data_IF_417127477334
#
_entry.id   IF_417127477334
#
_cell.length_a   1.000
_cell.length_b   1.000
_cell.length_c   1.000
_cell.angle_alpha   90.00
_cell.angle_beta   90.00
_cell.angle_gamma   90.00
#
_symmetry.space_group_name_H-M   'P 1'
#
loop_
_entity.id
_entity.type
_entity.pdbx_description
1 polymer ?
#
# COMPACT_ATOMS: atom_id res chain seq x y z
N UNK A 1 0.19 17.06 -7.67
CA UNK A 1 0.90 16.94 -6.30
C UNK A 1 2.05 15.61 -6.29
N UNK A 2 3.17 15.60 -5.94
CA UNK A 2 4.25 14.85 -5.99
C UNK A 2 4.78 14.30 -4.31
N UNK A 3 5.47 12.80 -4.59
CA UNK A 3 6.45 12.46 -3.68
C UNK A 3 7.87 12.47 -3.68
N UNK A 4 8.66 12.41 -2.72
CA UNK A 4 9.94 12.00 -2.66
C UNK A 4 10.69 11.38 -1.81
N UNK A 5 11.98 11.44 -1.73
CA UNK A 5 12.60 10.62 -1.24
C UNK A 5 12.95 11.04 0.66
N UNK A 6 12.04 11.85 0.90
CA UNK A 6 12.00 12.65 1.99
C UNK A 6 10.37 12.27 2.77
N UNK A 7 9.31 11.51 1.69
CA UNK A 7 8.62 11.06 1.94
C UNK A 7 8.22 10.40 3.33
N UNK A 8 7.21 10.85 4.33
CA UNK A 8 6.93 9.89 4.95
C UNK A 8 5.45 10.28 5.21
N UNK A 9 5.03 9.46 6.81
CA UNK A 9 3.63 9.38 7.13
C UNK A 9 3.30 8.04 6.36
N UNK A 10 1.46 8.01 5.98
CA UNK A 10 0.15 6.87 5.78
C UNK A 10 0.26 7.08 4.48
N UNK A 11 0.25 5.78 3.39
CA UNK A 11 -0.26 5.96 2.01
C UNK A 11 -1.27 5.12 2.14
N UNK A 12 -2.58 5.20 2.03
CA UNK A 12 -3.13 4.51 2.29
C UNK A 12 -3.37 3.59 0.37
N UNK A 13 -3.97 2.19 1.24
CA UNK A 13 -3.92 1.31 -0.13
C UNK A 13 -5.45 1.23 -0.04
N UNK A 14 -5.79 2.06 -1.67
CA UNK A 14 -7.33 1.91 -1.63
C UNK A 14 -7.83 0.93 -2.13
N UNK A 15 -8.73 0.10 -1.78
CA UNK A 15 -10.07 -0.53 -2.35
C UNK A 15 -10.72 0.00 -3.42
N UNK A 16 -11.01 -0.61 -4.53
CA UNK A 16 -11.85 -0.58 -5.59
C UNK A 16 -13.71 -0.63 -4.77
N UNK A 17 -14.17 0.02 -5.04
CA UNK A 17 -15.50 0.14 -4.46
C UNK A 17 -16.48 -0.37 -5.42
N UNK A 18 -17.06 -1.72 -5.08
CA UNK A 18 -18.22 -1.94 -6.39
C UNK A 18 -19.45 -1.78 -5.85
N UNK A 19 -20.32 -2.04 -5.99
CA UNK A 19 -21.71 -2.43 -6.35
C UNK A 19 -21.92 -3.69 -6.08
N UNK A 20 -23.14 -4.46 -5.55
CA UNK A 20 -23.20 -5.89 -5.53
C UNK A 20 -23.45 -6.49 -6.73
N UNK A 21 -23.96 -5.99 -8.11
CA UNK A 21 -23.99 -6.64 -9.28
C UNK A 21 -22.62 -6.21 -10.01
N UNK A 22 -21.21 -5.69 -9.61
CA UNK A 22 -19.94 -5.86 -9.99
C UNK A 22 -19.78 -4.50 -10.73
N UNK A 23 -20.51 -3.46 -10.68
CA UNK A 23 -20.40 -2.19 -11.21
C UNK A 23 -19.36 -1.15 -10.61
N UNK A 24 -18.63 -0.31 -10.76
CA UNK A 24 -17.81 0.12 -9.83
C UNK A 24 -18.88 1.33 -9.49
N UNK A 25 -18.29 1.69 -8.21
CA UNK A 25 -19.36 2.92 -7.49
C UNK A 25 -18.27 3.74 -7.10
N UNK A 26 -18.23 4.77 -7.87
CA UNK A 26 -17.37 5.98 -8.35
C UNK A 26 -17.85 6.90 -6.88
N UNK A 27 -19.44 7.10 -6.11
CA UNK A 27 -19.49 7.67 -5.26
C UNK A 27 -18.66 7.24 -3.34
N UNK A 28 -18.66 5.90 -3.51
CA UNK A 28 -17.72 5.52 -2.68
C UNK A 28 -16.42 5.84 -2.97
N UNK A 29 -15.70 5.86 -4.37
CA UNK A 29 -14.42 6.05 -4.61
C UNK A 29 -14.32 7.74 -3.90
N UNK A 30 -14.89 8.67 -3.85
CA UNK A 30 -15.29 9.71 -3.69
C UNK A 30 -14.90 9.89 -2.12
N UNK A 31 -16.03 9.28 -1.09
CA UNK A 31 -15.99 9.31 0.04
C UNK A 31 -14.49 8.36 0.40
N UNK A 32 -14.28 7.67 0.25
CA UNK A 32 -13.03 6.87 0.20
C UNK A 32 -11.86 7.48 0.35
N UNK A 33 -11.76 8.46 -0.80
CA UNK A 33 -10.77 9.19 -0.92
C UNK A 33 -11.22 10.52 -0.18
N UNK A 34 -12.09 11.10 0.23
CA UNK A 34 -12.42 11.97 1.46
C UNK A 34 -10.94 11.66 2.45
N UNK A 35 -11.97 10.35 3.36
CA UNK A 35 -12.00 9.59 3.94
C UNK A 35 -9.93 9.27 4.33
N UNK A 36 -9.70 9.16 3.38
CA UNK A 36 -8.40 8.79 3.87
C UNK A 36 -7.49 9.90 4.28
N UNK A 37 -8.09 11.51 3.69
CA UNK A 37 -6.98 12.64 3.42
C UNK A 37 -7.30 12.90 5.19
N UNK A 38 -8.93 12.82 5.37
CA UNK A 38 -9.50 13.19 7.05
C UNK A 38 -8.97 12.34 7.76
N UNK A 39 -8.55 11.48 7.37
CA UNK A 39 -7.88 10.42 8.29
C UNK A 39 -6.12 11.20 8.60
N UNK A 40 -5.60 12.05 8.04
CA UNK A 40 -4.16 12.58 8.12
C UNK A 40 -3.05 11.57 7.48
N UNK A 41 -4.14 10.57 6.35
CA UNK A 41 -2.89 9.98 4.84
C UNK A 41 -2.24 11.18 4.52
N UNK A 42 -0.67 10.70 4.30
CA UNK A 42 0.17 11.92 3.41
C UNK A 42 0.28 11.05 2.28
N UNK A 43 -0.60 9.94 1.76
CA UNK A 43 -0.21 9.85 0.18
C UNK A 43 -1.99 8.92 0.01
N UNK A 44 -1.82 7.97 -1.22
CA UNK A 44 -3.13 6.92 -1.47
C UNK A 44 -2.20 6.41 -2.61
N UNK A 45 -2.04 4.88 -2.55
CA UNK A 45 -1.85 4.28 -3.19
C UNK A 45 -3.18 2.95 -3.73
N UNK A 46 -3.31 3.54 -5.49
CA UNK A 46 -4.65 2.83 -6.14
C UNK A 46 -3.99 1.33 -6.90
N UNK A 47 -5.34 1.05 -7.41
CA UNK A 47 -5.25 -0.37 -8.49
C UNK A 47 -4.26 -1.67 -7.31
N UNK A 48 -3.68 -1.93 -8.28
CA UNK A 48 -2.85 -3.62 -7.94
C UNK A 48 -3.82 -4.13 -7.50
N UNK A 49 -3.35 -5.24 -6.31
CA UNK A 49 -3.82 -6.23 -6.32
C UNK A 49 -4.98 -6.19 -5.44
N UNK A 50 -4.35 -5.08 -4.03
CA UNK A 50 -5.50 -4.84 -3.19
C UNK A 50 -6.74 -4.12 -3.57
N UNK A 51 -6.56 -3.22 -4.88
CA UNK A 51 -7.39 -2.39 -5.96
C UNK A 51 -7.92 -3.20 -6.96
N UNK A 52 -8.03 -4.74 -6.73
CA UNK A 52 -8.51 -5.81 -7.49
C UNK A 52 -8.52 -5.22 -8.80
N UNK A 53 -7.25 -4.38 -9.71
CA UNK A 53 -6.91 -3.96 -11.00
C UNK A 53 -6.95 -5.43 -11.72
N UNK A 54 -6.48 -6.48 -11.70
CA UNK A 54 -6.74 -7.54 -12.35
C UNK A 54 -7.63 -8.34 -12.79
N UNK A 55 -9.22 -7.78 -12.12
CA UNK A 55 -10.59 -7.52 -12.73
C UNK A 55 -11.29 -6.06 -13.29
N UNK A 56 -10.27 -5.60 -13.62
CA UNK A 56 -10.89 -4.42 -14.00
C UNK A 56 -10.47 -4.79 -15.64
N UNK A 57 -11.86 -4.11 -16.50
CA UNK A 57 -11.42 -3.05 -18.38
C UNK A 57 -9.99 -2.29 -17.97
N UNK A 58 -9.36 -2.15 -18.62
CA UNK A 58 -8.27 -0.83 -19.10
C UNK A 58 -8.95 0.49 -18.95
N UNK A 59 -10.01 0.72 -19.64
CA UNK A 59 -11.05 1.66 -19.39
C UNK A 59 -11.44 2.27 -17.85
N UNK A 60 -12.12 0.90 -17.03
CA UNK A 60 -12.30 1.55 -15.88
C UNK A 60 -11.00 1.65 -15.00
N UNK A 61 -10.12 1.28 -15.47
CA UNK A 61 -9.08 1.53 -14.62
C UNK A 61 -8.54 2.88 -14.68
N UNK A 62 -8.83 3.27 -15.86
CA UNK A 62 -8.09 4.80 -16.04
C UNK A 62 -9.78 5.78 -15.38
N UNK A 63 -10.52 5.27 -15.70
CA UNK A 63 -11.81 6.43 -14.90
C UNK A 63 -11.36 6.06 -13.14
N UNK A 64 -10.84 5.33 -12.79
CA UNK A 64 -10.95 5.44 -11.70
C UNK A 64 -9.79 6.42 -10.93
N UNK A 65 -8.38 6.09 -11.81
CA UNK A 65 -7.55 6.78 -12.08
C UNK A 65 -7.67 8.43 -11.90
N UNK A 66 -8.14 9.09 -12.86
CA UNK A 66 -9.19 10.01 -13.29
C UNK A 66 -9.34 10.81 -12.09
N UNK A 67 -10.57 9.62 -11.59
CA UNK A 67 -11.42 9.97 -10.43
C UNK A 67 -10.70 10.30 -9.01
N UNK A 68 -9.89 9.29 -8.91
CA UNK A 68 -8.99 9.75 -7.45
C UNK A 68 -8.06 10.95 -7.42
N UNK A 69 -7.48 11.12 -8.40
CA UNK A 69 -6.38 11.86 -8.99
C UNK A 69 -7.10 13.48 -8.77
N UNK A 70 -8.27 13.55 -9.39
CA UNK A 70 -9.24 14.87 -9.66
C UNK A 70 -9.54 15.35 -8.25
N UNK A 71 -9.92 14.42 -7.39
CA UNK A 71 -10.34 14.68 -6.02
C UNK A 71 -9.20 14.92 -5.13
N UNK A 72 -8.55 14.12 -4.98
CA UNK A 72 -7.52 14.32 -4.22
C UNK A 72 -6.27 15.37 -3.75
N UNK A 73 -6.15 15.52 -2.69
CA UNK A 73 -5.18 16.74 -2.15
C UNK A 73 -3.92 16.30 -1.51
N UNK A 74 -3.99 15.32 -1.81
CA UNK A 74 -2.22 14.18 -1.30
C UNK A 74 -1.51 13.74 -2.46
N UNK A 75 -0.56 13.05 -3.04
CA UNK A 75 0.16 12.41 -3.60
C UNK A 75 -0.43 11.07 -4.18
N UNK A 76 -0.99 10.47 -5.40
CA UNK A 76 -1.97 9.45 -5.69
C UNK A 76 -0.58 8.56 -6.78
N UNK A 77 -0.21 7.31 -5.99
CA UNK A 77 0.41 6.46 -6.19
C UNK A 77 -0.18 5.11 -7.09
N UNK A 78 -0.25 4.93 -8.51
CA UNK A 78 -0.65 3.81 -9.38
C UNK A 78 -0.10 2.58 -9.40
N UNK A 79 -0.64 1.72 -8.89
CA UNK A 79 0.04 0.36 -8.99
C UNK A 79 -0.43 0.14 -10.59
N UNK A 80 0.92 -0.54 -11.38
CA UNK A 80 1.43 -0.88 -12.67
C UNK A 80 1.47 -1.44 -13.24
N UNK A 81 1.93 -2.24 -12.26
CA UNK A 81 2.14 -3.62 -12.18
C UNK A 81 1.66 -4.85 -13.34
N UNK A 82 2.00 -5.31 -14.56
CA UNK A 82 1.41 -5.83 -15.79
C UNK A 82 2.15 -7.08 -16.20
N UNK A 83 1.69 -7.64 -16.64
CA UNK A 83 2.64 -9.09 -17.23
C UNK A 83 3.28 -9.13 -18.80
N UNK A 84 3.50 -7.52 -19.28
CA UNK A 84 4.29 -7.18 -20.42
C UNK A 84 4.33 -5.38 -19.86
N UNK A 85 5.85 -4.83 -20.68
CA UNK A 85 6.12 -3.65 -20.47
C UNK A 85 5.01 -2.73 -21.47
N UNK A 86 4.50 -2.85 -22.25
CA UNK A 86 3.67 -2.71 -23.20
C UNK A 86 2.24 -1.95 -22.71
N UNK A 87 1.72 -2.90 -21.66
CA UNK A 87 0.77 -2.04 -20.90
C UNK A 87 0.80 -1.82 -19.71
N UNK A 88 1.62 -2.18 -19.08
CA UNK A 88 2.59 -1.36 -17.56
C UNK A 88 2.93 0.17 -17.96
N UNK A 89 3.43 0.21 -19.57
CA UNK A 89 3.68 1.74 -19.86
C UNK A 89 2.40 2.53 -20.38
N UNK A 90 1.65 1.72 -20.87
CA UNK A 90 0.42 2.57 -21.38
C UNK A 90 -0.44 3.04 -20.06
N UNK A 91 -0.51 2.37 -19.08
CA UNK A 91 -0.94 2.86 -17.50
C UNK A 91 -0.55 3.91 -16.82
N UNK A 92 1.05 3.85 -16.97
CA UNK A 92 1.85 4.20 -16.34
C UNK A 92 1.51 5.88 -16.78
N UNK A 93 1.72 6.22 -18.56
CA UNK A 93 1.87 7.42 -19.21
C UNK A 93 0.78 8.11 -19.14
N UNK A 94 -0.86 7.05 -19.08
CA UNK A 94 -1.76 7.45 -18.62
C UNK A 94 -2.03 7.81 -17.23
N UNK A 95 -1.50 7.69 -16.57
CA UNK A 95 -1.96 7.85 -15.33
C UNK A 95 -1.04 9.06 -14.97
N UNK A 96 0.17 9.65 -14.84
CA UNK A 96 0.76 10.54 -14.89
C UNK A 96 0.42 11.86 -16.13
N UNK A 97 -0.17 11.54 -17.26
CA UNK A 97 -1.02 12.57 -17.53
C UNK A 97 -2.31 13.39 -17.19
N UNK A 98 -2.96 11.64 -16.24
CA UNK A 98 -3.62 12.19 -15.66
C UNK A 98 -3.64 13.25 -13.83
N UNK A 99 -2.38 13.56 -14.23
CA UNK A 99 -1.92 14.39 -12.74
C UNK A 99 -1.22 12.81 -11.29
N UNK A 100 -1.41 11.48 -11.62
CA UNK A 100 -0.74 10.83 -10.78
C UNK A 100 0.96 11.11 -10.47
N UNK A 101 0.93 11.36 -9.29
CA UNK A 101 2.29 11.63 -8.52
C UNK A 101 3.39 10.99 -8.95
N UNK A 102 3.25 9.30 -9.10
CA UNK A 102 3.40 8.30 -9.62
C UNK A 102 3.49 7.35 -10.00
N UNK A 103 3.92 6.04 -9.85
CA UNK A 103 3.61 4.47 -9.88
C UNK A 103 4.24 3.71 -9.15
N UNK A 104 3.79 2.64 -8.83
CA UNK A 104 4.30 1.48 -8.18
C UNK A 104 5.11 0.06 -9.26
N UNK A 105 5.97 -0.61 -8.70
CA UNK A 105 5.88 -1.61 -9.75
C UNK A 105 6.04 -2.60 -8.51
N UNK A 106 6.22 -3.65 -9.19
CA UNK A 106 6.50 -5.08 -8.24
C UNK A 106 7.17 -6.24 -9.71
N UNK A 107 7.93 -6.84 -9.17
CA UNK A 107 8.62 -8.01 -10.22
C UNK A 107 7.60 -9.12 -9.94
N UNK A 108 7.62 -9.88 -11.22
CA UNK A 108 6.89 -10.89 -11.65
C UNK A 108 7.50 -11.85 -10.70
N UNK A 109 6.98 -13.07 -10.31
CA UNK A 109 6.78 -13.95 -9.38
C UNK A 109 7.90 -15.35 -10.14
N UNK A 110 8.37 -14.91 -11.68
CA UNK A 110 9.22 -15.76 -12.02
C UNK A 110 10.61 -15.88 -12.11
N UNK A 111 10.72 -14.25 -11.41
CA UNK A 111 12.42 -14.25 -11.59
C UNK A 111 12.92 -14.29 -10.05
N UNK A 112 14.23 -15.40 -10.26
CA UNK A 112 15.00 -15.92 -9.58
C UNK A 112 16.86 -15.33 -9.06
N UNK A 113 17.34 -15.11 -9.92
CA UNK A 113 18.66 -14.35 -9.99
C UNK A 113 18.55 -13.18 -9.85
N UNK A 114 19.68 -12.34 -8.74
CA UNK A 114 19.70 -10.64 -9.00
C UNK A 114 19.87 -10.16 -10.23
N UNK A 115 20.38 -10.95 -11.02
CA UNK A 115 20.56 -10.17 -12.43
C UNK A 115 19.58 -10.06 -13.27
N UNK A 116 18.35 -11.01 -12.94
CA UNK A 116 17.28 -10.98 -13.45
C UNK A 116 15.96 -9.94 -12.70
N UNK A 117 16.05 -9.70 -11.46
CA UNK A 117 15.70 -8.93 -11.18
C UNK A 117 16.03 -7.09 -11.11
N UNK A 118 17.40 -7.44 -11.31
CA UNK A 118 17.98 -6.23 -11.42
C UNK A 118 17.73 -5.44 -13.34
N UNK A 119 17.60 -6.62 -14.45
CA UNK A 119 17.37 -6.19 -15.46
C UNK A 119 16.01 -6.06 -15.87
N UNK A 120 15.34 -7.01 -14.72
CA UNK A 120 13.28 -6.37 -15.08
C UNK A 120 13.15 -5.26 -14.39
N UNK A 121 14.02 -4.11 -13.60
CA UNK A 121 13.57 -3.33 -13.32
C UNK A 121 14.40 -2.00 -14.24
N UNK A 122 15.48 -2.35 -14.78
CA UNK A 122 15.91 -1.78 -16.05
C UNK A 122 15.24 -1.65 -16.96
N UNK A 123 14.14 -2.67 -17.50
CA UNK A 123 13.53 -2.72 -18.73
C UNK A 123 12.32 -1.93 -18.35
N UNK A 124 11.88 -1.99 -16.89
CA UNK A 124 10.20 -1.91 -16.76
C UNK A 124 10.91 0.32 -16.44
N UNK A 125 11.52 0.70 -15.98
CA UNK A 125 12.42 1.94 -16.09
C UNK A 125 12.19 2.33 -17.38
N UNK A 126 12.87 1.92 -18.64
CA UNK A 126 12.81 1.79 -19.85
C UNK A 126 11.76 2.10 -20.60
N UNK A 127 10.77 1.07 -19.99
CA UNK A 127 9.16 1.37 -20.70
C UNK A 127 8.52 2.25 -19.93
N UNK A 128 8.34 2.67 -18.44
CA UNK A 128 7.06 3.96 -18.01
C UNK A 128 8.02 4.83 -18.29
N UNK A 129 9.67 5.00 -18.46
CA UNK A 129 10.33 6.24 -18.92
C UNK A 129 11.22 7.28 -17.70
N UNK A 130 12.22 7.43 -17.70
CA UNK A 130 13.07 7.84 -16.26
C UNK A 130 12.17 8.33 -15.71
N UNK A 131 11.51 9.38 -16.39
CA UNK A 131 10.82 11.06 -16.22
C UNK A 131 10.08 10.51 -14.91
N UNK A 132 9.69 9.24 -15.19
CA UNK A 132 8.11 8.72 -13.83
C UNK A 132 8.74 8.42 -13.00
N UNK A 133 8.23 9.05 -11.42
CA UNK A 133 8.65 8.85 -10.31
C UNK A 133 8.10 7.46 -10.00
N UNK A 134 8.45 6.37 -9.17
CA UNK A 134 8.25 5.14 -8.96
C UNK A 134 8.62 4.80 -7.51
N UNK A 135 7.51 3.54 -7.41
CA UNK A 135 8.18 2.50 -5.96
C UNK A 135 8.35 1.62 -6.02
N UNK A 136 9.55 1.11 -5.90
CA UNK A 136 9.92 -0.29 -5.56
C UNK A 136 8.97 -1.37 -4.62
N UNK A 137 8.11 -2.26 -5.31
CA UNK A 137 7.17 -3.26 -4.15
C UNK A 137 8.32 -4.52 -3.80
N UNK A 138 8.43 -4.31 -2.92
CA UNK A 138 9.23 -5.65 -2.23
C UNK A 138 8.73 -6.78 -1.35
N UNK A 139 7.78 -7.55 -1.94
CA UNK A 139 6.51 -8.32 -1.37
C UNK A 139 6.88 -9.94 -1.30
N UNK A 140 7.55 -10.31 -0.99
CA UNK A 140 8.48 -11.96 -1.65
C UNK A 140 7.03 -13.24 -0.90
N UNK A 141 6.44 -12.25 0.02
CA UNK A 141 5.30 -13.86 0.39
C UNK A 141 4.07 -13.85 -0.38
N UNK A 142 3.68 -12.71 -1.43
CA UNK A 142 2.70 -13.24 -2.54
C UNK A 142 3.75 -13.48 -3.96
N UNK A 143 4.24 -12.06 -3.83
CA UNK A 143 5.33 -12.15 -5.73
C UNK A 143 5.98 -13.34 -5.79
N UNK A 144 6.46 -14.17 -4.54
CA UNK A 144 7.61 -15.26 -4.31
C UNK A 144 9.24 -14.87 -4.46
N UNK A 145 9.37 -13.88 -5.04
CA UNK A 145 11.20 -12.83 -5.60
C UNK A 145 11.18 -12.59 -4.19
N UNK A 146 12.40 -12.82 -4.11
CA UNK A 146 13.09 -12.30 -2.92
C UNK A 146 14.47 -11.28 -3.62
N UNK A 147 14.14 -10.14 -2.59
CA UNK A 147 15.74 -9.16 -3.20
C UNK A 147 16.63 -8.72 -1.79
N UNK A 148 17.57 -9.04 -1.91
CA UNK A 148 18.77 -8.90 -0.89
C UNK A 148 18.85 -7.17 -0.86
N UNK A 149 19.25 -6.83 0.83
CA UNK A 149 19.57 -5.65 0.95
C UNK A 149 20.39 -4.86 -0.63
N UNK A 150 21.51 -5.47 -1.02
CA UNK A 150 21.98 -5.23 -2.22
C UNK A 150 22.20 -4.94 -3.71
N UNK A 151 20.62 -5.85 -3.61
CA UNK A 151 19.63 -6.05 -4.89
C UNK A 151 18.96 -4.73 -5.09
N UNK A 152 18.25 -4.63 -3.63
CA UNK A 152 17.65 -2.90 -3.67
C UNK A 152 18.68 -1.64 -3.80
N UNK A 153 19.69 -2.06 -3.25
CA UNK A 153 20.60 -1.03 -3.40
C UNK A 153 21.14 -0.16 -4.78
N UNK A 154 21.32 -1.81 -5.39
CA UNK A 154 21.56 -1.73 -7.00
C UNK A 154 20.38 -0.86 -7.33
N UNK A 155 19.30 -1.25 -7.39
CA UNK A 155 18.38 -1.25 -8.35
C UNK A 155 17.66 0.49 -8.08
N UNK A 156 17.81 1.12 -6.49
CA UNK A 156 17.78 2.48 -6.05
C UNK A 156 19.04 3.46 -6.52
N UNK A 157 20.19 2.97 -6.83
CA UNK A 157 21.32 3.42 -7.11
C UNK A 157 21.18 3.74 -8.79
N UNK A 158 20.91 3.07 -9.24
CA UNK A 158 20.59 2.83 -11.20
C UNK A 158 19.20 3.57 -11.61
N UNK A 159 18.67 3.58 -10.63
CA UNK A 159 17.31 4.56 -11.10
C UNK A 159 17.10 5.93 -10.37
N UNK A 160 17.18 6.98 -10.34
CA UNK A 160 17.35 8.03 -9.52
C UNK A 160 15.63 8.55 -9.54
N UNK A 161 14.73 7.92 -10.37
CA UNK A 161 13.64 8.53 -10.24
C UNK A 161 12.70 7.36 -9.27
N UNK A 162 13.14 6.23 -8.76
CA UNK A 162 12.81 4.76 -7.87
C UNK A 162 13.16 6.10 -6.71
N UNK A 163 11.94 6.68 -6.20
CA UNK A 163 12.21 7.36 -5.13
C UNK A 163 11.93 6.56 -3.49
N UNK A 164 11.19 5.03 -3.60
CA UNK A 164 10.41 4.75 -2.60
C UNK A 164 10.40 3.06 -2.88
N UNK A 165 10.74 2.94 -1.28
CA UNK A 165 10.64 1.37 -1.22
C UNK A 165 9.21 0.84 -0.38
N UNK A 166 8.45 0.32 -1.05
CA UNK A 166 7.31 -0.70 -0.73
C UNK A 166 8.28 -1.82 0.18
N UNK A 167 8.07 -1.52 1.74
CA UNK A 167 8.88 -2.76 2.33
C UNK A 167 7.78 -3.76 2.86
N UNK A 168 7.54 -4.79 2.69
CA UNK A 168 6.91 -5.85 2.75
C UNK A 168 7.71 -6.82 3.06
N UNK A 169 8.83 -7.38 3.44
CA UNK A 169 9.40 -8.50 2.97
C UNK A 169 9.15 -9.00 4.74
N UNK A 170 8.94 -10.26 5.08
CA UNK A 170 9.07 -11.18 6.52
C UNK A 170 9.83 -12.58 5.90
N UNK A 171 10.78 -12.37 7.37
CA UNK A 171 11.05 -11.74 8.03
C UNK A 171 11.95 -9.90 7.74
N UNK A 172 11.25 -8.76 7.69
CA UNK A 172 12.11 -7.92 6.54
C UNK A 172 12.67 -6.88 8.17
N UNK A 173 12.56 -7.19 9.33
CA UNK A 173 13.05 -5.84 10.17
C UNK A 173 14.43 -5.17 10.00
N UNK A 174 15.90 -6.60 9.86
CA UNK A 174 17.08 -6.13 9.53
C UNK A 174 17.18 -6.17 8.21
N UNK A 175 16.56 -5.92 7.07
CA UNK A 175 16.48 -5.29 5.90
C UNK A 175 16.16 -3.85 5.87
N UNK A 176 15.57 -3.25 6.78
CA UNK A 176 15.14 -1.77 6.90
C UNK A 176 16.03 -1.06 7.69
N UNK A 177 17.00 -2.24 8.71
CA UNK A 177 18.56 -1.42 9.33
C UNK A 177 19.63 -1.30 8.37
N UNK A 178 19.87 -2.43 7.54
CA UNK A 178 20.68 -2.42 6.74
C UNK A 178 20.88 -1.43 5.57
N UNK A 179 19.65 -1.23 4.97
CA UNK A 179 19.31 -0.17 4.08
C UNK A 179 20.04 0.84 4.88
N UNK A 180 19.37 1.41 6.15
CA UNK A 180 19.76 2.43 6.60
C UNK A 180 21.05 3.03 7.15
N UNK A 181 21.31 1.95 7.42
CA UNK A 181 23.35 1.93 7.80
C UNK A 181 23.92 2.26 6.51
N UNK A 182 23.78 1.83 4.87
CA UNK A 182 24.24 2.25 4.32
C UNK A 182 24.05 3.82 3.55
N UNK A 183 22.45 4.14 3.58
CA UNK A 183 22.24 5.45 3.56
C UNK A 183 23.21 6.61 4.60
N UNK A 184 23.17 6.06 5.74
CA UNK A 184 24.23 6.99 6.81
C UNK A 184 25.53 6.73 6.65
N UNK A 185 26.35 5.84 5.76
CA UNK A 185 27.49 5.85 5.23
C UNK A 185 28.41 6.20 4.40
N UNK A 186 26.58 6.93 3.53
CA UNK A 186 26.82 7.41 2.20
C UNK A 186 27.11 6.71 0.87
N UNK A 187 27.01 5.36 1.02
CA UNK A 187 27.50 4.23 0.39
C UNK A 187 25.94 4.24 -0.27
N UNK A 188 24.78 4.64 -0.80
CA UNK A 188 23.53 4.37 -0.78
C UNK A 188 22.76 5.62 -0.75
N UNK A 189 22.16 6.49 -2.08
CA UNK A 189 21.40 7.43 -1.59
C UNK A 189 19.96 6.99 -0.85
N UNK A 190 19.47 8.32 -0.87
CA UNK A 190 18.15 8.43 0.39
C UNK A 190 17.16 8.03 -0.58
N UNK A 191 15.94 7.36 -0.25
CA UNK A 191 14.90 6.73 -0.96
C UNK A 191 14.06 7.02 0.77
N UNK A 192 12.75 6.97 0.44
CA UNK A 192 11.89 6.89 1.27
C UNK A 192 11.54 5.05 1.80
N UNK A 193 11.19 4.97 2.87
CA UNK A 193 10.57 3.33 3.10
C UNK A 193 9.24 3.48 3.76
N UNK A 194 8.60 2.83 2.92
CA UNK A 194 7.21 2.68 3.38
C UNK A 194 6.97 1.04 3.63
N UNK A 195 6.03 0.68 4.99
CA UNK A 195 5.85 -0.73 4.89
C UNK A 195 4.81 -0.51 5.00
N UNK A 196 4.38 -2.22 3.87
CA UNK A 196 3.10 -3.09 3.93
C UNK A 196 2.85 -3.67 4.62
N UNK A 197 2.90 -5.12 3.89
CA UNK A 197 2.48 -6.64 4.73
C UNK A 197 1.55 -6.49 5.59
N UNK A 198 0.48 -5.89 5.50
CA UNK A 198 -0.83 -5.76 6.50
C UNK A 198 -0.98 -4.75 7.55
N UNK A 199 0.55 -4.21 7.45
CA UNK A 199 1.20 -3.46 9.15
C UNK A 199 1.45 -4.17 9.90
N UNK A 200 1.86 -5.63 9.71
CA UNK A 200 1.75 -6.53 10.91
C UNK A 200 3.11 -6.23 11.99
N UNK A 201 4.49 -5.52 11.32
CA UNK A 201 5.06 -5.15 12.05
C UNK A 201 5.49 -3.65 12.55
N UNK A 202 4.61 -2.98 11.76
CA UNK A 202 4.76 -1.79 12.03
C UNK A 202 4.81 -0.79 13.64
N UNK A 203 4.85 -1.92 14.60
CA UNK A 203 5.37 -1.78 16.07
C UNK A 203 6.83 -1.54 16.22
N UNK A 204 7.46 -2.10 15.15
CA UNK A 204 9.07 -2.24 15.36
C UNK A 204 10.00 -1.55 13.70
N UNK A 205 8.70 -1.42 13.10
CA UNK A 205 9.51 -1.13 11.34
C UNK A 205 10.05 0.81 11.68
N UNK A 206 9.31 1.34 12.22
CA UNK A 206 9.19 2.63 12.27
C UNK A 206 10.80 2.85 13.21
N UNK A 207 11.11 1.91 14.71
CA UNK A 207 11.88 1.77 15.43
C UNK A 207 13.47 1.26 14.02
N UNK A 208 12.95 0.74 13.27
CA UNK A 208 14.16 0.15 12.10
C UNK A 208 14.25 1.35 11.23
N UNK A 209 14.02 2.34 11.15
CA UNK A 209 13.78 3.79 10.50
C UNK A 209 13.01 3.80 9.06
N UNK A 210 11.61 3.18 9.79
CA UNK A 210 11.31 3.04 8.28
C UNK A 210 10.18 4.44 8.51
N UNK A 211 10.01 5.39 7.38
CA UNK A 211 9.28 6.19 7.01
C UNK A 211 7.70 6.64 7.42
N UNK A 212 7.10 5.67 7.45
CA UNK A 212 5.60 5.54 7.89
C UNK A 212 5.27 3.67 7.52
N UNK A 213 4.25 4.15 6.52
CA UNK A 213 3.36 2.83 6.24
C UNK A 213 2.62 3.21 5.08
N UNK A 214 2.49 1.90 4.07
CA UNK A 214 1.58 1.94 2.93
C UNK A 214 1.16 0.87 3.32
N UNK A 215 0.34 0.41 3.60
CA UNK A 215 -0.91 -0.33 3.74
C UNK A 215 -2.54 0.14 4.31
N UNK A 216 -3.17 -1.26 3.51
CA UNK A 216 -5.09 -0.82 3.28
C UNK A 216 -5.33 -0.94 4.61
N UNK A 217 -5.04 -1.22 5.56
CA UNK A 217 -5.76 -1.76 6.90
C UNK A 217 -6.81 -0.89 6.87
N UNK A 218 -8.23 -1.19 7.19
CA UNK A 218 -9.38 -0.68 7.90
C UNK A 218 -8.97 0.52 8.75
N UNK A 219 -8.28 0.99 9.25
CA UNK A 219 -8.02 2.55 10.09
C UNK A 219 -6.73 3.12 9.83
N UNK A 220 -6.84 3.68 9.00
CA UNK A 220 -5.99 4.56 8.60
C UNK A 220 -5.50 5.18 9.22
N UNK A 221 -6.73 6.50 9.89
CA UNK A 221 -6.52 7.28 10.88
C UNK A 221 -5.82 6.33 12.11
N UNK A 222 -6.00 5.35 12.53
CA UNK A 222 -5.38 4.45 13.56
C UNK A 222 -3.70 4.67 13.54
N UNK A 223 -3.48 4.31 12.24
CA UNK A 223 -1.94 4.00 11.35
C UNK A 223 -1.23 5.56 11.59
N UNK A 224 -1.86 7.09 11.43
CA UNK A 224 -1.62 8.20 11.65
C UNK A 224 -1.05 8.38 12.35
N UNK A 225 -2.36 7.99 13.42
CA UNK A 225 -1.87 8.55 14.85
C UNK A 225 -0.98 7.51 15.57
N UNK A 226 -0.67 6.29 14.94
CA UNK A 226 0.67 5.25 15.12
C UNK A 226 1.82 6.13 15.10
N UNK A 227 2.12 6.57 13.86
CA UNK A 227 3.04 6.95 13.00
C UNK A 227 3.68 8.39 13.70
N UNK A 228 2.60 9.24 14.07
CA UNK A 228 2.76 10.45 15.36
C UNK A 228 2.87 9.85 16.54
N UNK A 229 2.77 8.81 17.72
CA UNK A 229 3.46 8.82 18.25
C UNK A 229 4.85 8.13 18.43
N UNK A 230 5.49 7.44 17.28
CA UNK A 230 6.77 7.12 16.91
C UNK A 230 7.84 8.54 16.80
N UNK A 231 6.81 9.19 15.67
CA UNK A 231 7.59 10.60 15.78
C UNK A 231 8.18 11.68 16.86
N UNK A 232 6.89 10.76 17.88
CA UNK A 232 6.97 11.73 19.15
C UNK A 232 8.16 11.52 20.17
N UNK A 233 8.22 10.05 19.88
CA UNK A 233 9.43 9.30 20.94
C UNK A 233 8.44 8.59 22.09
N UNK A 234 6.72 8.30 21.77
CA UNK A 234 6.07 7.67 22.42
C UNK A 234 5.81 6.29 22.46
N UNK A 235 6.89 5.43 23.12
CA UNK A 235 7.26 4.49 22.19
C UNK A 235 6.10 3.31 22.85
N UNK A 236 5.96 3.10 24.18
CA UNK A 236 5.01 2.73 25.13
C UNK A 236 3.44 2.93 24.40
N UNK A 237 3.30 4.42 24.22
CA UNK A 237 1.77 4.25 23.55
C UNK A 237 1.74 4.25 22.37
N UNK A 238 3.20 4.07 21.46
CA UNK A 238 2.88 3.61 20.18
C UNK A 238 2.28 1.83 20.36
N UNK A 239 2.88 1.14 20.89
CA UNK A 239 3.28 -0.43 20.89
C UNK A 239 1.23 -0.63 21.50
N UNK A 240 1.18 0.21 23.26
CA UNK A 240 -0.54 -0.18 23.42
C UNK A 240 -1.30 -0.01 22.40
N UNK A 241 -1.11 0.89 21.07
CA UNK A 241 -1.91 1.45 20.45
C UNK A 241 -2.24 0.32 19.11
N UNK A 242 -0.83 -0.10 18.89
CA UNK A 242 -0.55 -1.45 18.14
C UNK A 242 -1.57 -2.60 18.30
N UNK A 243 -0.87 -2.68 19.73
CA UNK A 243 -1.00 -4.05 20.06
C UNK A 243 -2.61 -4.08 20.76
N UNK A 244 -3.38 -3.20 20.91
CA UNK A 244 -4.78 -3.06 20.78
C UNK A 244 -5.68 -3.93 19.74
N UNK A 245 -5.30 -3.27 18.18
CA UNK A 245 -5.22 -3.37 16.60
C UNK A 245 -4.84 -4.26 16.22
N UNK A 246 -3.57 -5.40 16.50
CA UNK A 246 -3.32 -6.19 16.28
C UNK A 246 -3.87 -7.58 16.13
N UNK A 247 -5.18 -7.93 16.90
CA UNK A 247 -5.84 -9.13 16.48
C UNK A 247 -6.76 -8.83 15.37
N UNK A 248 -7.05 -7.56 14.85
CA UNK A 248 -7.17 -7.04 13.60
C UNK A 248 -6.89 -6.96 12.76
N UNK A 249 -5.57 -6.60 12.57
CA UNK A 249 -4.87 -6.46 11.63
C UNK A 249 -4.33 -7.75 10.78
N UNK A 250 -3.99 -8.64 12.10
CA UNK A 250 -3.45 -10.28 11.62
C UNK A 250 -4.77 -11.03 11.09
N UNK A 251 -6.36 -10.47 11.48
CA UNK A 251 -7.00 -11.02 10.87
C UNK A 251 -7.53 -10.77 9.41
N UNK A 252 -7.01 -9.55 8.90
CA UNK A 252 -7.05 -8.91 8.11
C UNK A 252 -6.01 -9.22 6.88
N UNK A 253 -4.68 -9.74 7.34
CA UNK A 253 -3.45 -10.31 6.97
C UNK A 253 -3.54 -11.80 6.30
N UNK A 254 -4.90 -12.27 6.09
CA UNK A 254 -4.99 -13.76 5.80
C UNK A 254 -4.88 -13.36 4.35
N UNK A 255 -3.92 -14.40 3.56
CA UNK A 255 -4.39 -14.55 1.66
C UNK A 255 -5.89 -14.81 1.83
N UNK A 256 -6.29 -14.40 0.38
CA UNK A 256 -7.89 -14.62 -0.33
C UNK A 256 -8.62 -13.77 0.83
N UNK A 257 -9.11 -13.85 1.98
CA UNK A 257 -9.74 -13.26 2.68
C UNK A 257 -9.71 -11.88 3.29
N UNK A 258 -8.33 -11.51 3.00
CA UNK A 258 -8.24 -9.88 3.52
C UNK A 258 -9.05 -8.98 3.21
N UNK A 259 -9.02 -8.91 1.84
CA UNK A 259 -9.39 -8.11 1.21
C UNK A 259 -11.18 -7.78 1.41
N UNK A 260 -11.57 -8.91 1.98
CA UNK A 260 -13.26 -9.18 2.29
C UNK A 260 -13.70 -8.73 3.62
N UNK A 261 -12.37 -8.53 4.38
CA UNK A 261 -12.01 -7.94 5.84
C UNK A 261 -12.36 -6.55 5.84
N UNK A 262 -11.25 -5.98 5.29
CA UNK A 262 -10.93 -4.83 4.84
C UNK A 262 -11.99 -4.20 4.34
N UNK A 263 -13.02 -4.43 3.35
CA UNK A 263 -13.86 -3.58 2.78
C UNK A 263 -14.96 -4.09 3.65
N UNK A 264 -15.08 -5.25 4.40
CA UNK A 264 -16.53 -5.35 5.46
C UNK A 264 -15.90 -4.32 6.71
N UNK A 265 -14.96 -3.72 6.65
CA UNK A 265 -14.51 -2.68 8.17
C UNK A 265 -15.04 -1.42 7.59
N UNK A 266 -14.36 -1.27 6.31
CA UNK A 266 -14.59 0.09 5.70
C UNK A 266 -15.96 0.55 5.48
N UNK A 267 -17.11 -0.49 5.13
CA UNK A 267 -18.47 -0.59 4.74
C UNK A 267 -19.05 -0.54 6.72
N UNK A 268 -18.45 -1.25 7.70
CA UNK A 268 -18.94 -0.62 8.39
C UNK A 268 -18.96 0.95 9.32
N UNK A 269 -17.86 1.26 8.79
CA UNK A 269 -17.56 3.01 8.94
C UNK A 269 -18.08 3.62 8.14
N UNK A 270 -18.90 2.80 7.22
CA UNK A 270 -20.00 3.88 6.22
C UNK A 270 -19.22 5.00 5.22
N UNK A 271 -18.32 4.24 5.13
CA UNK A 271 -16.93 4.97 3.85
C UNK A 271 -17.10 4.23 2.37
N UNK A 272 -17.69 3.02 2.43
CA UNK A 272 -17.96 2.64 1.25
C UNK A 272 -19.62 1.98 1.34
N UNK A 273 -20.47 1.68 0.48
CA UNK A 273 -21.69 1.28 0.55
C UNK A 273 -21.83 -0.15 0.37
N UNK A 274 -20.72 -0.66 -0.08
CA UNK A 274 -21.12 -2.11 -0.08
C UNK A 274 -19.82 -2.99 0.23
N UNK A 275 -19.75 -3.50 0.78
CA UNK A 275 -18.06 -4.76 0.82
C UNK A 275 -18.43 -5.67 -0.41
N UNK A 276 -18.91 -5.35 -1.43
CA UNK A 276 -18.74 -6.37 -2.58
C UNK A 276 -17.56 -6.51 -3.27
N UNK A 277 -17.24 -7.23 -3.68
CA UNK A 277 -16.02 -7.69 -4.63
C UNK A 277 -16.14 -8.18 -5.74
N UNK A 278 -15.25 -7.97 -7.03
CA UNK A 278 -15.76 -7.99 -8.51
C UNK A 278 -15.02 -9.98 -8.59
N UNK A 279 -15.53 -11.19 -9.38
CA UNK A 279 -15.47 -11.95 -9.32
C UNK A 279 -14.64 -12.11 -9.81
N UNK A 280 -13.92 -13.02 -9.84
CA UNK A 280 -13.56 -14.41 -8.68
C UNK A 280 -13.53 -13.25 -7.52
N UNK A 281 -14.27 -13.67 -6.30
CA UNK A 281 -14.24 -13.64 -5.52
C UNK A 281 -14.33 -14.49 -4.03
N UNK A 282 -13.75 -14.12 -2.93
CA UNK A 282 -14.26 -14.81 -1.66
C UNK A 282 -14.74 -14.08 -0.51
N UNK A 283 -16.04 -14.20 -0.41
CA UNK A 283 -16.66 -12.99 0.30
C UNK A 283 -16.11 -13.77 2.09
N UNK A 284 -16.81 -13.09 3.03
CA UNK A 284 -16.80 -13.51 4.37
C UNK A 284 -18.14 -14.19 4.35
N UNK A 285 -17.79 -15.19 5.57
CA UNK A 285 -19.33 -16.06 6.04
C UNK A 285 -19.59 -15.16 6.73
N UNK A 286 -21.24 -16.02 7.21
CA UNK A 286 -21.89 -15.20 8.27
C UNK A 286 -21.10 -15.04 9.72
N UNK A 287 -20.27 -16.19 10.01
CA UNK A 287 -19.67 -16.89 11.15
C UNK A 287 -18.29 -15.97 10.97
N UNK A 288 -17.31 -15.76 9.81
CA UNK A 288 -15.97 -14.61 9.75
C UNK A 288 -16.59 -13.40 10.15
N UNK A 289 -17.90 -12.71 9.55
CA UNK A 289 -18.55 -11.41 9.93
C UNK A 289 -18.65 -11.47 11.49
N UNK A 290 -19.12 -12.43 12.43
CA UNK A 290 -19.43 -12.14 13.19
C UNK A 290 -17.79 -11.98 13.99
N UNK A 291 -16.99 -12.86 13.55
CA UNK A 291 -15.62 -13.16 14.24
C UNK A 291 -14.83 -11.19 14.38
N UNK A 292 -15.62 -11.13 13.04
CA UNK A 292 -14.56 -9.56 12.61
C UNK A 292 -15.46 -8.43 13.14
N UNK A 293 -16.86 -8.81 13.66
CA UNK A 293 -17.28 -7.75 14.50
C UNK A 293 -17.21 -7.88 16.20
N UNK A 294 -16.97 -9.26 16.64
CA UNK A 294 -16.23 -9.22 18.05
C UNK A 294 -14.98 -8.70 17.89
N UNK A 295 -14.13 -8.58 17.22
CA UNK A 295 -12.38 -8.31 17.22
C UNK A 295 -12.86 -6.33 17.05
N UNK A 296 -13.96 -5.62 16.05
CA UNK A 296 -14.00 -4.71 16.46
C UNK A 296 -14.72 -4.07 18.15
N UNK A 297 -15.31 -4.82 18.05
CA UNK A 297 -16.40 -4.28 19.58
C UNK A 297 -15.01 -4.63 21.10
N UNK A 298 -14.15 -5.25 20.54
CA UNK A 298 -12.88 -5.54 21.47
C UNK A 298 -11.72 -4.01 21.41
N UNK A 299 -11.44 -3.97 20.18
CA UNK A 299 -10.59 -2.65 19.74
C UNK A 299 -11.14 -1.83 20.31
N UNK A 300 -12.98 -1.73 19.72
CA UNK A 300 -13.31 -0.06 20.45
C UNK A 300 -13.48 -0.21 22.36
N UNK A 301 -12.99 -0.72 22.91
CA UNK A 301 -12.76 -0.58 24.40
C UNK A 301 -11.11 0.13 24.24
N UNK A 302 -10.42 0.02 23.59
CA UNK A 302 -8.91 0.77 23.78
C UNK A 302 -9.06 2.00 22.52
N UNK A 303 -9.74 1.83 21.74
CA UNK A 303 -9.85 3.25 21.16
C UNK A 303 -11.48 3.04 20.12
N UNK A 304 -11.63 4.68 20.38
CA UNK A 304 -13.13 4.70 19.98
C UNK A 304 -12.97 4.57 18.34
N UNK A 305 -12.42 5.39 17.77
CA UNK A 305 -12.50 4.93 16.40
C UNK A 305 -13.29 3.26 15.52
N UNK A 306 -12.88 2.26 16.10
CA UNK A 306 -13.64 1.14 16.24
C UNK A 306 -15.02 1.38 16.84
N UNK A 307 -15.58 2.16 17.68
CA UNK A 307 -17.05 2.02 18.00
C UNK A 307 -17.73 2.31 16.58
N UNK A 308 -18.36 1.77 16.06
CA UNK A 308 -19.44 1.02 15.11
C UNK A 308 -20.54 0.71 15.21
#
# INVERSE_FOLDING_TARGET
>A
MTFSTQSKGVYAIATTPFFEEGSIDFNSIDKLTDFYQESGCTGVTILGIMGEAPKLEPEESRAIVKRVVSRSKIPVIVGVSAPGFASMRSLARHSMDMGAAGVMIAPPPALRTDDQIVNYFAGAVEAVGEDVPWVLQDYPLTLTVVMTPGVIAKIMTNHTSCLMLKHEDWPGLEKISKLRALQKAGELRDFSVLCGNGGMFLDFEPERGADGAMTGYGFPDMLTELMRLFAAGKRDEAHDLFDAHLPLIRYEQQLGIGLAVRKHVLKRRGVIASDAQRKPAQMLTPTARAEVDYLLARVARHDKRAAL
#
